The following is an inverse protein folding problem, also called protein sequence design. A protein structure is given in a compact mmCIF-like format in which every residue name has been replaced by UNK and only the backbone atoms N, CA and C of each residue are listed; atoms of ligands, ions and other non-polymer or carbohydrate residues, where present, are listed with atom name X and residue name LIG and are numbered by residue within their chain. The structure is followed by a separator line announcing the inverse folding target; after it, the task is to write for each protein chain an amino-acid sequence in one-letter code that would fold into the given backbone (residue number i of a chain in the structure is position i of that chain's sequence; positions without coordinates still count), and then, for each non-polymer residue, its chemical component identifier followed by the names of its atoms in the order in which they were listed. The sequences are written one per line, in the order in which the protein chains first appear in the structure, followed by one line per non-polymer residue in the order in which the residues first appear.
data_IF_374244444196
#
_entry.id   IF_374244444196
#
_cell.length_a   1.000
_cell.length_b   1.000
_cell.length_c   1.000
_cell.angle_alpha   90.00
_cell.angle_beta   90.00
_cell.angle_gamma   90.00
#
_symmetry.space_group_name_H-M   'P 1'
#
loop_
_entity.id
_entity.type
_entity.pdbx_description
1 polymer ?
#
# COMPACT_ATOMS: atom_id res chain seq x y z
N UNK A 1 -10.80 -18.49 -15.57
CA UNK A 1 -11.87 -18.43 -14.13
C UNK A 1 -11.25 -17.13 -13.70
N UNK A 2 -10.78 -16.11 -13.85
CA UNK A 2 -10.44 -14.95 -13.14
C UNK A 2 -11.47 -13.95 -13.65
N UNK A 3 -12.48 -13.78 -14.09
CA UNK A 3 -13.41 -12.99 -15.02
C UNK A 3 -14.48 -13.06 -14.10
N UNK A 4 -14.87 -13.36 -13.21
CA UNK A 4 -15.97 -13.61 -12.30
C UNK A 4 -16.01 -12.93 -10.99
N UNK A 5 -14.62 -12.53 -10.14
CA UNK A 5 -14.30 -11.81 -8.87
C UNK A 5 -14.51 -10.31 -9.23
N UNK A 6 -13.91 -9.88 -10.46
CA UNK A 6 -13.84 -8.43 -10.85
C UNK A 6 -15.52 -7.45 -10.42
N UNK A 7 -16.19 -8.52 -11.09
CA UNK A 7 -17.97 -8.07 -11.66
C UNK A 7 -18.53 -7.56 -10.26
N UNK A 8 -18.67 -8.20 -8.98
CA UNK A 8 -19.20 -7.82 -7.93
C UNK A 8 -18.57 -6.51 -7.00
N UNK A 9 -16.88 -6.46 -6.84
CA UNK A 9 -16.69 -5.34 -6.28
C UNK A 9 -17.04 -3.65 -7.13
N UNK A 10 -17.33 -3.53 -8.81
CA UNK A 10 -17.24 -2.96 -9.75
C UNK A 10 -19.01 -2.15 -9.18
N UNK A 11 -20.33 -2.89 -8.96
CA UNK A 11 -21.65 -2.64 -9.15
C UNK A 11 -21.79 -1.69 -7.58
N UNK A 12 -20.35 -1.68 -6.88
CA UNK A 12 -20.96 -1.49 -5.20
C UNK A 12 -20.80 -0.04 -5.40
N UNK A 13 -19.94 0.47 -6.39
CA UNK A 13 -18.75 1.83 -6.01
C UNK A 13 -19.88 2.95 -6.98
N UNK A 14 -20.26 2.35 -7.99
CA UNK A 14 -20.47 3.33 -9.03
C UNK A 14 -22.41 3.81 -8.65
N UNK A 15 -23.35 3.07 -8.17
CA UNK A 15 -24.72 3.35 -8.43
C UNK A 15 -25.29 4.03 -7.42
N UNK A 16 -24.74 4.49 -5.84
CA UNK A 16 -25.72 5.34 -4.98
C UNK A 16 -24.87 6.67 -4.28
N UNK A 17 -23.89 7.32 -4.88
CA UNK A 17 -23.63 8.47 -4.19
C UNK A 17 -24.38 9.60 -3.88
N UNK A 18 -25.27 10.13 -4.55
CA UNK A 18 -26.15 11.05 -3.97
C UNK A 18 -26.87 10.93 -2.37
N UNK A 19 -27.07 9.38 -2.51
CA UNK A 19 -27.92 8.89 -0.97
C UNK A 19 -27.08 8.88 0.26
N UNK A 20 -26.11 8.50 -0.14
CA UNK A 20 -24.99 8.56 0.84
C UNK A 20 -24.62 9.58 1.37
N UNK A 21 -24.38 10.76 1.04
CA UNK A 21 -24.55 11.94 1.78
C UNK A 21 -25.53 13.02 2.68
N UNK A 22 -26.55 12.17 2.44
CA UNK A 22 -28.13 12.49 3.19
C UNK A 22 -28.71 11.46 4.12
N UNK A 23 -27.78 10.30 4.72
CA UNK A 23 -28.24 9.23 5.16
C UNK A 23 -27.24 9.47 7.06
N UNK A 24 -27.93 9.33 8.02
CA UNK A 24 -27.72 9.61 9.25
C UNK A 24 -26.44 8.41 9.56
N UNK A 25 -25.75 9.07 10.48
CA UNK A 25 -24.31 8.51 10.60
C UNK A 25 -23.77 7.24 10.91
N UNK A 26 -25.41 6.70 11.72
CA UNK A 26 -25.30 5.30 11.89
C UNK A 26 -26.19 4.11 10.81
N UNK A 27 -26.60 4.74 9.93
CA UNK A 27 -26.30 4.16 8.43
C UNK A 27 -25.69 4.40 7.39
N UNK A 28 -25.35 5.06 7.40
CA UNK A 28 -23.83 5.05 6.80
C UNK A 28 -22.71 4.36 7.13
N UNK A 29 -22.48 4.00 8.47
CA UNK A 29 -21.39 3.17 9.25
C UNK A 29 -22.11 1.40 8.63
N UNK A 30 -23.04 1.41 8.83
CA UNK A 30 -23.60 -0.01 8.42
C UNK A 30 -23.59 -0.25 7.19
N UNK A 31 -23.84 0.46 6.04
CA UNK A 31 -23.86 0.29 4.61
C UNK A 31 -22.50 -0.38 4.56
N UNK A 32 -21.46 0.79 4.67
CA UNK A 32 -20.17 0.71 4.64
C UNK A 32 -19.28 -0.53 5.47
N UNK A 33 -19.84 -1.33 6.39
CA UNK A 33 -19.58 -2.18 6.47
C UNK A 33 -20.44 -3.66 6.06
N UNK A 34 -21.53 -3.36 5.50
CA UNK A 34 -21.90 -4.42 4.13
C UNK A 34 -21.20 -4.40 3.07
N UNK A 35 -20.82 -3.76 2.66
CA UNK A 35 -20.05 -3.33 1.56
C UNK A 35 -19.06 -3.99 1.55
N UNK A 36 -17.64 -3.60 2.76
CA UNK A 36 -16.76 -4.07 3.26
C UNK A 36 -17.03 -6.25 3.10
N UNK A 37 -17.93 -6.37 4.24
CA UNK A 37 -17.98 -7.95 4.44
C UNK A 37 -17.85 -8.55 2.91
N UNK A 38 -19.01 -7.90 1.86
CA UNK A 38 -19.20 -8.41 0.56
C UNK A 38 -17.88 -8.08 -0.08
N UNK A 39 -17.03 -7.71 -0.08
CA UNK A 39 -15.88 -7.01 -0.87
C UNK A 39 -14.81 -8.02 -0.28
N UNK A 40 -14.74 -8.69 0.64
CA UNK A 40 -13.67 -9.52 1.40
C UNK A 40 -14.71 -11.14 1.89
N UNK A 41 -15.57 -11.43 1.20
CA UNK A 41 -16.42 -12.30 0.87
C UNK A 41 -15.78 -13.85 1.42
N UNK A 42 -15.09 -13.82 0.17
CA UNK A 42 -13.79 -15.17 0.37
C UNK A 42 -12.45 -14.79 0.86
N UNK A 43 -12.17 -14.09 1.55
CA UNK A 43 -10.93 -13.88 2.77
C UNK A 43 -10.99 -14.78 3.98
N UNK A 44 -9.65 -15.05 4.12
CA UNK A 44 -9.73 -16.01 5.68
C UNK A 44 -10.26 -14.97 6.41
N UNK A 45 -10.79 -15.32 7.61
CA UNK A 45 -11.20 -14.06 8.94
C UNK A 45 -10.49 -14.47 9.95
N UNK A 46 -9.65 -14.42 10.25
CA UNK A 46 -8.93 -14.32 11.73
C UNK A 46 -9.50 -13.88 13.10
N UNK A 47 -9.24 -15.08 14.24
CA UNK A 47 -9.84 -14.57 15.34
C UNK A 47 -8.47 -13.78 15.94
N UNK A 48 -9.08 -12.87 16.81
CA UNK A 48 -7.93 -11.89 17.51
C UNK A 48 -6.62 -12.76 18.25
N UNK A 49 -7.32 -13.90 19.13
CA UNK A 49 -6.59 -14.42 19.85
C UNK A 49 -5.31 -15.22 18.80
N UNK A 50 -5.63 -15.71 17.82
CA UNK A 50 -5.11 -16.18 16.81
C UNK A 50 -3.99 -15.43 16.11
N UNK A 51 -4.00 -14.26 16.39
CA UNK A 51 -3.13 -13.09 15.91
C UNK A 51 -2.34 -12.68 17.11
N UNK A 52 -2.93 -12.42 18.22
CA UNK A 52 -1.92 -12.15 19.07
C UNK A 52 -0.81 -12.95 19.95
N UNK A 53 -1.29 -14.58 19.46
CA UNK A 53 -0.68 -15.75 20.18
C UNK A 53 0.92 -15.68 18.86
N UNK A 54 0.14 -15.27 17.34
CA UNK A 54 1.19 -15.68 16.00
C UNK A 54 1.95 -14.30 16.20
N UNK A 55 1.86 -13.43 17.10
CA UNK A 55 2.88 -11.94 17.02
C UNK A 55 2.94 -11.69 18.21
N UNK A 56 2.98 -12.83 19.30
CA UNK A 56 3.66 -12.69 20.49
C UNK A 56 2.93 -11.46 21.28
N UNK A 57 2.06 -11.37 21.30
CA UNK A 57 1.30 -10.42 22.13
C UNK A 57 1.93 -8.62 21.37
N UNK A 58 1.78 -9.10 20.04
CA UNK A 58 2.14 -7.62 19.64
C UNK A 58 3.65 -7.06 19.88
N UNK A 59 4.42 -8.04 20.36
CA UNK A 59 6.02 -7.83 20.74
C UNK A 59 6.74 -6.95 20.47
N UNK A 60 7.51 -5.79 20.74
CA UNK A 60 7.75 -4.39 20.15
C UNK A 60 9.08 -5.02 19.39
N UNK A 61 9.98 -6.44 20.21
CA UNK A 61 10.89 -7.32 19.14
C UNK A 61 10.12 -7.55 17.95
N UNK A 62 9.27 -7.53 17.69
CA UNK A 62 8.45 -8.05 16.27
C UNK A 62 7.78 -7.17 15.47
N UNK A 63 8.29 -5.94 15.82
CA UNK A 63 7.83 -5.02 15.22
C UNK A 63 8.70 -4.56 14.13
N UNK A 64 7.96 -4.78 12.39
CA UNK A 64 8.65 -4.65 11.35
C UNK A 64 8.77 -3.02 10.64
N UNK A 65 7.58 -2.14 11.09
CA UNK A 65 7.68 -0.60 10.52
C UNK A 65 6.43 -0.50 11.68
N UNK A 66 6.12 0.91 11.38
CA UNK A 66 5.08 2.17 11.90
C UNK A 66 4.74 2.80 11.11
N UNK A 67 3.93 3.31 10.65
CA UNK A 67 3.11 4.44 9.93
C UNK A 67 2.00 4.93 10.10
N UNK A 68 1.36 5.67 9.66
CA UNK A 68 0.28 6.97 9.93
C UNK A 68 -0.65 6.18 10.09
N UNK A 69 -1.30 5.02 9.67
CA UNK A 69 -2.43 3.85 9.49
C UNK A 69 -2.47 2.85 10.78
N UNK A 70 -0.80 2.59 10.98
CA UNK A 70 -1.04 1.54 12.18
C UNK A 70 0.61 0.71 12.44
N UNK A 71 0.55 0.06 13.23
CA UNK A 71 1.86 -0.47 13.28
C UNK A 71 1.51 -2.16 12.42
N UNK A 72 3.00 -2.70 11.75
CA UNK A 72 2.91 -4.05 11.24
C UNK A 72 4.24 -4.72 12.04
N UNK A 73 3.94 -6.16 12.26
CA UNK A 73 4.63 -7.41 13.46
C UNK A 73 4.29 -8.33 12.51
N UNK A 74 5.60 -9.21 12.53
CA UNK A 74 5.95 -10.44 11.94
C UNK A 74 4.87 -11.39 12.95
N UNK A 75 4.71 -12.17 12.23
CA UNK A 75 3.85 -13.10 12.96
C UNK A 75 4.29 -14.18 12.34
N UNK A 76 3.84 -15.36 13.81
CA UNK A 76 4.08 -16.97 12.61
C UNK A 76 3.24 -17.62 13.72
N UNK A 77 2.32 -18.01 12.67
CA UNK A 77 1.02 -19.23 12.70
C UNK A 77 1.26 -20.77 12.99
N UNK A 78 0.56 -21.36 13.60
CA UNK A 78 0.66 -22.82 13.99
C UNK A 78 1.00 -23.47 13.61
N UNK A 79 0.96 -23.25 12.12
CA UNK A 79 1.33 -24.28 10.91
C UNK A 79 2.88 -23.68 10.87
N UNK A 80 3.35 -22.64 11.03
CA UNK A 80 4.69 -22.38 10.86
C UNK A 80 4.71 -21.07 9.79
N UNK A 81 3.85 -21.08 9.32
CA UNK A 81 3.87 -19.75 7.94
C UNK A 81 4.04 -18.74 8.86
N UNK A 82 5.17 -18.02 8.03
CA UNK A 82 5.35 -16.23 8.34
C UNK A 82 4.30 -15.67 8.20
N UNK A 83 4.26 -14.48 8.65
CA UNK A 83 3.09 -13.25 8.33
C UNK A 83 3.76 -12.13 8.56
N UNK A 84 2.94 -11.00 7.83
CA UNK A 84 3.02 -9.40 8.19
C UNK A 84 1.30 -9.57 8.92
N UNK A 85 1.59 -8.73 10.01
CA UNK A 85 -0.05 -8.75 10.45
C UNK A 85 0.29 -7.03 10.77
N UNK A 86 -0.32 -5.99 10.09
CA UNK A 86 -0.90 -4.39 10.04
C UNK A 86 -2.11 -4.75 11.17
N UNK A 87 -1.99 -3.74 12.08
CA UNK A 87 -3.24 -3.77 13.19
C UNK A 87 -3.11 -2.26 13.04
N UNK A 88 -4.02 -1.53 12.41
CA UNK A 88 -4.74 0.22 12.05
C UNK A 88 -5.09 0.33 13.39
N UNK A 89 -5.00 1.53 13.63
CA UNK A 89 -5.61 2.51 14.07
C UNK A 89 -7.19 2.80 13.90
N UNK A 90 -7.54 3.05 13.12
CA UNK A 90 -8.91 3.08 12.78
C UNK A 90 -9.54 2.17 11.45
N UNK A 91 -10.55 1.61 11.88
CA UNK A 91 -11.37 0.56 11.16
C UNK A 91 -11.89 0.81 9.60
N UNK A 92 -11.43 2.64 9.51
CA UNK A 92 -11.91 2.52 7.83
C UNK A 92 -11.03 3.12 6.84
N UNK A 93 -9.32 2.82 7.74
CA UNK A 93 -8.58 2.93 7.11
C UNK A 93 -7.87 1.08 6.84
N UNK A 94 -8.54 -0.05 7.66
CA UNK A 94 -8.64 -1.24 7.56
C UNK A 94 -9.80 -1.79 6.00
N UNK A 95 -10.47 -0.88 5.93
CA UNK A 95 -11.45 -1.40 4.90
C UNK A 95 -11.04 -0.82 3.93
N UNK A 96 -10.56 0.07 3.77
CA UNK A 96 -10.11 0.90 2.49
C UNK A 96 -8.42 0.22 2.00
N UNK A 97 -8.28 0.07 2.89
CA UNK A 97 -6.56 -1.12 2.42
C UNK A 97 -7.38 -2.17 1.25
N UNK A 98 -7.71 -3.21 2.77
CA UNK A 98 -8.27 -4.55 2.95
C UNK A 98 -9.60 -4.41 1.33
N UNK A 99 -10.18 -3.74 0.94
CA UNK A 99 -10.58 -3.74 -0.05
C UNK A 99 -10.09 -3.97 -1.51
N UNK A 100 -8.92 -3.05 -1.48
CA UNK A 100 -8.28 -2.53 -2.54
C UNK A 100 -7.41 -4.05 -2.87
N UNK A 101 -7.07 -4.20 -1.92
CA UNK A 101 -5.99 -5.62 -1.68
C UNK A 101 -6.69 -6.52 -2.54
N UNK A 102 -7.91 -7.21 -1.98
CA UNK A 102 -9.09 -8.05 -2.26
C UNK A 102 -9.25 -7.95 -3.41
N UNK A 103 -9.23 -7.06 -4.92
CA UNK A 103 -9.69 -6.59 -5.77
C UNK A 103 -8.17 -6.71 -6.91
N UNK A 104 -7.21 -6.97 -6.50
CA UNK A 104 -5.62 -6.84 -6.72
C UNK A 104 -5.08 -8.18 -7.03
N UNK A 105 -4.31 -8.85 -8.04
CA UNK A 105 -3.88 -9.89 -7.54
C UNK A 105 -2.71 -10.00 -8.80
N UNK A 106 -1.39 -9.40 -8.63
CA UNK A 106 -0.17 -9.23 -9.45
C UNK A 106 0.78 -10.28 -9.04
N UNK A 107 1.87 -10.66 -9.15
CA UNK A 107 3.26 -11.37 -8.61
C UNK A 107 4.11 -10.21 -8.06
N UNK A 108 4.01 -8.92 -8.44
CA UNK A 108 4.38 -7.83 -7.74
C UNK A 108 3.48 -6.67 -6.67
N UNK A 109 2.76 -7.42 -6.39
CA UNK A 109 1.79 -6.44 -5.29
C UNK A 109 1.84 -7.99 -4.03
N UNK A 110 1.77 -7.17 -2.80
CA UNK A 110 1.61 -8.25 -1.73
C UNK A 110 0.34 -8.92 -1.97
N UNK A 111 0.64 -9.64 -1.36
CA UNK A 111 -1.23 -10.55 -1.24
C UNK A 111 -1.69 -10.73 0.27
N UNK A 112 -2.66 -10.46 0.17
CA UNK A 112 -3.40 -10.22 1.61
C UNK A 112 -4.04 -11.83 1.78
N UNK A 113 -3.70 -12.31 3.28
CA UNK A 113 -3.94 -13.66 3.26
C UNK A 113 -5.35 -13.96 4.11
N UNK A 114 -5.54 -12.88 4.82
CA UNK A 114 -6.94 -12.65 5.46
C UNK A 114 -7.14 -11.52 6.50
N UNK A 115 -7.93 -11.62 7.21
CA UNK A 115 -7.70 -10.01 8.42
C UNK A 115 -8.81 -10.34 9.37
N UNK A 116 -8.80 -9.76 10.09
CA UNK A 116 -9.86 -9.44 11.62
C UNK A 116 -10.16 -7.93 11.87
N UNK A 117 -11.42 -7.88 11.69
CA UNK A 117 -12.27 -6.76 12.11
C UNK A 117 -13.36 -7.06 13.22
N UNK A 118 -12.75 -7.05 14.73
CA UNK A 118 -13.31 -7.39 15.80
C UNK A 118 -13.13 -6.23 16.70
N UNK A 119 -14.13 -5.82 17.41
CA UNK A 119 -14.14 -5.32 18.53
C UNK A 119 -12.88 -3.84 18.24
N UNK A 120 -12.31 -3.71 18.82
CA UNK A 120 -10.77 -2.85 18.74
C UNK A 120 -9.66 -3.55 17.75
N UNK A 121 -9.61 -4.54 17.51
CA UNK A 121 -8.79 -5.21 16.76
C UNK A 121 -9.35 -4.86 14.88
N UNK A 122 -8.32 -3.80 14.37
CA UNK A 122 -8.47 -3.81 13.19
C UNK A 122 -7.47 -3.99 12.45
N UNK A 123 -7.21 -5.56 11.68
CA UNK A 123 -6.16 -5.81 11.25
C UNK A 123 -6.02 -6.40 10.22
N UNK A 124 -5.40 -6.68 9.38
CA UNK A 124 -4.50 -6.92 7.71
C UNK A 124 -3.69 -8.54 8.34
N UNK A 125 -3.68 -9.19 7.44
CA UNK A 125 -2.42 -10.27 7.12
C UNK A 125 -1.75 -10.39 6.06
N UNK A 126 -1.03 -10.31 6.09
CA UNK A 126 -0.11 -10.29 4.55
C UNK A 126 0.55 -11.10 4.48
N UNK A 127 1.41 -11.61 3.44
CA UNK A 127 2.41 -12.70 3.55
C UNK A 127 3.21 -11.66 3.80
N UNK A 128 4.55 -12.41 4.46
CA UNK A 128 5.77 -11.83 5.41
C UNK A 128 6.83 -11.80 3.92
N UNK A 129 7.26 -10.72 3.65
CA UNK A 129 8.85 -10.40 2.73
C UNK A 129 9.90 -9.86 3.67
N UNK A 130 10.65 -11.45 3.80
CA UNK A 130 11.58 -11.88 4.83
C UNK A 130 12.73 -10.07 4.30
N UNK A 131 13.09 -9.53 3.31
CA UNK A 131 14.08 -9.06 3.39
C UNK A 131 13.54 -7.55 3.75
N UNK A 132 12.04 -7.72 3.89
CA UNK A 132 11.42 -6.06 4.33
C UNK A 132 11.71 -4.98 3.28
N UNK A 133 11.56 -3.44 3.33
CA UNK A 133 11.31 -2.54 2.33
C UNK A 133 12.90 -1.92 1.67
N UNK A 134 12.68 -1.67 0.48
CA UNK A 134 13.39 -1.20 -0.03
C UNK A 134 14.55 -0.15 0.54
N UNK A 135 13.88 0.61 0.93
CA UNK A 135 14.43 1.77 1.93
C UNK A 135 15.87 1.22 2.78
N UNK A 136 15.49 0.32 3.38
CA UNK A 136 16.37 -0.20 4.56
C UNK A 136 17.84 -0.47 3.64
N UNK A 137 17.32 -0.94 2.10
CA UNK A 137 18.53 -1.54 1.42
C UNK A 137 19.41 -0.53 0.79
N UNK A 138 18.96 0.75 0.59
CA UNK A 138 19.50 1.93 0.17
C UNK A 138 19.70 2.89 1.33
N UNK A 139 19.15 3.07 2.21
CA UNK A 139 19.18 4.10 3.41
C UNK A 139 19.91 3.78 4.88
N UNK A 140 19.59 2.28 4.72
CA UNK A 140 19.36 1.70 6.62
C UNK A 140 20.39 0.63 6.68
N UNK A 141 21.41 0.73 5.66
CA UNK A 141 22.63 -0.46 5.22
C UNK A 141 23.57 -0.67 7.02
N UNK A 142 23.11 -1.81 7.42
CA UNK A 142 24.09 -1.91 8.34
C UNK A 142 25.60 -1.66 8.05
N UNK A 143 26.56 -2.04 9.11
CA UNK A 143 28.03 -2.00 8.84
C UNK A 143 28.58 -3.30 8.20
N UNK A 144 28.77 -3.23 7.04
CA UNK A 144 29.35 -4.79 6.57
C UNK A 144 28.26 -5.07 5.27
N UNK A 145 27.35 -4.69 5.36
CA UNK A 145 26.21 -4.83 4.13
C UNK A 145 26.86 -4.23 3.03
N UNK A 146 26.75 -4.88 2.07
CA UNK A 146 26.78 -4.62 0.60
C UNK A 146 25.80 -3.85 0.14
N UNK A 147 25.31 -2.53 -0.40
CA UNK A 147 25.10 -1.66 -1.36
C UNK A 147 24.36 -3.31 -2.43
N UNK A 148 22.90 -2.38 -2.79
CA UNK A 148 22.50 -3.18 -4.22
C UNK A 148 23.09 -3.26 -5.09
N UNK A 149 23.99 -3.93 -6.01
CA UNK A 149 24.35 -3.67 -7.27
C UNK A 149 23.43 -3.35 -8.41
N UNK A 150 23.87 -3.12 -9.52
CA UNK A 150 23.02 -2.34 -10.57
C UNK A 150 21.87 -2.86 -11.36
N UNK A 151 22.57 -4.58 -11.39
CA UNK A 151 21.59 -5.84 -11.65
C UNK A 151 20.04 -5.58 -11.16
N UNK A 152 20.12 -5.56 -9.42
CA UNK A 152 19.15 -6.08 -8.49
C UNK A 152 18.63 -4.54 -8.34
N UNK A 153 19.21 -3.35 -8.87
CA UNK A 153 18.19 -2.35 -8.56
C UNK A 153 17.31 -2.14 -9.90
N UNK A 154 17.80 -2.31 -10.96
CA UNK A 154 17.01 -2.21 -12.45
C UNK A 154 16.21 -3.27 -12.49
N UNK A 155 16.16 -4.94 -11.89
CA UNK A 155 14.79 -5.70 -11.46
C UNK A 155 14.40 -5.65 -10.55
N UNK A 156 14.24 -4.36 -9.88
CA UNK A 156 13.33 -3.58 -8.49
C UNK A 156 12.88 -2.95 -9.45
N UNK A 157 12.97 -1.84 -10.09
CA UNK A 157 12.37 -0.97 -10.78
C UNK A 157 11.95 -1.42 -11.89
N UNK A 158 12.50 -2.64 -13.42
CA UNK A 158 11.14 -3.18 -13.53
C UNK A 158 10.04 -4.14 -12.66
N UNK A 159 10.14 -4.56 -11.45
CA UNK A 159 8.94 -5.34 -11.03
C UNK A 159 8.02 -4.55 -10.11
N UNK A 160 8.69 -2.70 -10.27
CA UNK A 160 7.45 -2.03 -9.86
C UNK A 160 6.75 -1.46 -10.89
N UNK A 161 7.60 -0.87 -12.19
CA UNK A 161 6.90 -0.50 -13.21
C UNK A 161 5.83 -1.76 -13.42
N UNK A 162 6.20 -3.13 -13.84
CA UNK A 162 4.95 -4.24 -13.99
C UNK A 162 3.91 -3.57 -12.69
N UNK A 163 4.22 -4.25 -11.97
CA UNK A 163 3.15 -3.62 -10.74
C UNK A 163 2.14 -2.56 -10.70
N UNK A 164 3.05 -1.36 -11.41
CA UNK A 164 1.98 -0.14 -11.96
C UNK A 164 1.05 -0.48 -12.98
N UNK A 165 1.93 -0.91 -14.36
CA UNK A 165 1.04 -0.99 -15.65
C UNK A 165 -0.03 -1.98 -15.32
N UNK A 166 -0.20 -3.26 -14.58
CA UNK A 166 -1.40 -4.01 -13.97
C UNK A 166 -1.84 -3.10 -13.60
N UNK A 167 -2.11 -2.30 -12.35
CA UNK A 167 -3.29 -1.52 -11.66
C UNK A 167 -3.25 -0.18 -12.44
N UNK A 168 -2.87 0.41 -13.42
CA UNK A 168 -3.10 1.58 -14.55
C UNK A 168 -3.78 0.64 -15.62
N UNK A 169 -3.23 0.05 -16.37
CA UNK A 169 -3.45 -0.70 -17.88
C UNK A 169 -4.62 -1.68 -18.32
N UNK A 170 -4.32 -2.85 -16.79
CA UNK A 170 -4.76 -4.47 -17.02
C UNK A 170 -6.04 -4.84 -16.10
N UNK A 171 -6.21 -3.82 -14.96
CA UNK A 171 -7.11 -3.56 -14.33
C UNK A 171 -8.18 -2.47 -14.69
N UNK A 172 -9.63 -2.97 -14.15
CA UNK A 172 -10.75 -2.57 -14.97
C UNK A 172 -11.46 -2.03 -13.53
N UNK A 173 -12.08 -1.16 -13.09
CA UNK A 173 -11.34 0.32 -13.43
C UNK A 173 -10.43 0.19 -13.29
N UNK A 174 -9.53 1.38 -14.08
CA UNK A 174 -7.41 1.00 -13.40
C UNK A 174 -7.93 2.23 -11.88
N UNK A 175 -6.97 1.29 -11.76
CA UNK A 175 -6.10 1.70 -9.78
C UNK A 175 -4.93 2.37 -10.11
N UNK A 176 -5.49 3.80 -9.38
CA UNK A 176 -4.34 4.72 -8.96
C UNK A 176 -3.88 4.46 -7.75
N UNK A 177 -2.18 3.80 -7.28
CA UNK A 177 -2.21 3.29 -6.51
C UNK A 177 -1.84 4.83 -4.99
N UNK A 178 -1.63 5.64 -5.62
CA UNK A 178 -0.93 7.18 -4.86
C UNK A 178 -0.09 6.95 -3.80
N UNK A 179 0.82 6.01 -3.51
CA UNK A 179 1.16 6.06 -2.41
C UNK A 179 2.81 5.39 -2.40
N UNK A 180 3.27 5.48 -3.36
CA UNK A 180 4.37 5.18 -3.90
C UNK A 180 5.53 5.81 -3.45
N UNK A 181 6.54 4.76 -2.75
CA UNK A 181 7.99 5.34 -2.08
C UNK A 181 8.31 4.21 -1.73
N UNK A 182 9.76 4.38 -1.67
CA UNK A 182 10.63 3.14 -1.00
C UNK A 182 10.36 2.04 -0.11
N UNK A 183 9.57 2.75 1.34
CA UNK A 183 9.53 2.08 2.30
C UNK A 183 8.01 1.25 1.91
N UNK A 184 7.24 1.57 1.18
CA UNK A 184 6.03 0.73 0.65
C UNK A 184 6.27 -0.19 -0.49
N UNK A 185 7.74 -0.52 -1.01
CA UNK A 185 8.34 -1.65 -1.57
C UNK A 185 9.07 -2.25 -0.70
N UNK A 186 8.70 -3.29 -0.86
CA UNK A 186 9.04 -4.43 -0.02
C UNK A 186 9.80 -5.66 -1.16
N UNK A 187 10.52 -6.28 -0.53
CA UNK A 187 11.53 -7.55 -1.21
C UNK A 187 11.50 -8.80 -0.74
N UNK A 188 11.29 -9.53 -1.77
CA UNK A 188 11.86 -11.24 -1.55
C UNK A 188 12.79 -11.36 -1.40
N UNK A 189 13.02 -13.23 -0.97
CA UNK A 189 14.24 -13.23 -0.63
C UNK A 189 15.13 -13.41 -2.31
N UNK A 190 14.22 -13.33 -3.07
CA UNK A 190 15.04 -13.25 -4.05
C UNK A 190 15.25 -11.41 -4.95
N UNK A 191 15.06 -10.95 -4.18
CA UNK A 191 14.72 -9.35 -4.76
C UNK A 191 13.93 -8.60 -5.49
N UNK A 192 12.60 -9.26 -5.37
CA UNK A 192 11.03 -9.44 -6.49
C UNK A 192 10.96 -7.95 -5.62
N UNK A 193 10.65 -7.39 -6.14
CA UNK A 193 9.72 -5.86 -5.43
C UNK A 193 8.48 -6.62 -5.30
N UNK A 194 7.41 -6.42 -4.05
CA UNK A 194 6.27 -6.35 -4.48
C UNK A 194 5.61 -4.99 -3.53
N UNK A 195 4.83 -4.27 -4.18
CA UNK A 195 3.89 -3.13 -4.11
C UNK A 195 2.91 -3.61 -2.79
N UNK A 196 3.38 -2.75 -1.70
CA UNK A 196 2.20 -3.09 0.04
C UNK A 196 1.87 -1.47 0.32
N UNK A 197 0.83 -1.63 1.44
CA UNK A 197 0.44 0.06 1.68
C UNK A 197 -0.70 0.54 0.96
N UNK A 198 -1.65 -0.23 0.59
CA UNK A 198 -3.02 0.12 -0.17
C UNK A 198 -3.72 1.45 -0.18
N UNK A 199 -3.39 1.94 1.50
CA UNK A 199 -4.32 2.87 1.81
C UNK A 199 -4.71 4.08 1.34
N UNK A 200 -3.69 4.44 0.37
CA UNK A 200 -3.74 5.89 -0.31
C UNK A 200 -4.76 5.23 -1.88
N UNK A 201 -4.39 4.17 -2.39
CA UNK A 201 -5.44 3.31 -3.77
C UNK A 201 -6.57 4.09 -3.86
N UNK A 202 -6.88 4.09 -5.04
CA UNK A 202 -8.25 4.82 -5.81
C UNK A 202 -8.57 3.94 -6.88
N UNK A 203 -9.92 3.61 -7.16
CA UNK A 203 -10.45 3.43 -8.59
C UNK A 203 -9.64 4.76 -9.25
N UNK A 204 -9.51 4.96 -10.67
CA UNK A 204 -9.07 6.12 -11.02
C UNK A 204 -10.86 5.93 -12.03
N UNK A 205 -10.79 7.25 -12.68
CA UNK A 205 -12.26 7.87 -13.62
C UNK A 205 -12.27 6.43 -14.27
N UNK A 206 -13.88 6.27 -14.80
CA UNK A 206 -14.33 5.77 -16.28
C UNK A 206 -13.75 6.67 -17.04
N UNK A 207 -12.50 6.40 -18.23
CA UNK A 207 -12.68 7.03 -19.37
C UNK A 207 -12.42 8.15 -20.01
N UNK A 208 -13.37 9.25 -18.87
CA UNK A 208 -13.26 10.83 -19.21
C UNK A 208 -12.86 11.61 -18.05
N UNK A 209 -12.68 11.44 -17.45
CA UNK A 209 -11.86 12.36 -16.10
C UNK A 209 -10.51 11.68 -15.55
N UNK A 210 -9.48 12.41 -16.66
CA UNK A 210 -8.22 11.81 -15.68
C UNK A 210 -7.84 11.91 -14.77
N UNK A 211 -9.06 12.76 -13.47
CA UNK A 211 -8.10 13.19 -12.23
C UNK A 211 -9.71 12.24 -10.86
N UNK A 212 -9.43 12.05 -9.94
CA UNK A 212 -9.60 11.68 -9.04
C UNK A 212 -9.50 12.69 -8.16
N UNK A 213 -10.61 13.54 -7.40
CA UNK A 213 -10.67 14.52 -6.14
C UNK A 213 -10.59 14.01 -4.73
N UNK A 214 -9.13 13.95 -4.21
CA UNK A 214 -9.05 13.48 -2.90
C UNK A 214 -9.48 13.99 -2.21
N UNK A 215 -10.21 14.12 -1.00
CA UNK A 215 -10.58 15.32 0.32
C UNK A 215 -9.11 14.89 1.12
N UNK A 216 -8.06 15.62 1.57
CA UNK A 216 -7.06 15.97 1.51
C UNK A 216 -6.19 14.67 1.97
N UNK A 217 -5.62 13.36 1.59
CA UNK A 217 -5.01 12.30 1.68
C UNK A 217 -3.72 12.92 2.02
N UNK A 218 -2.92 12.81 2.96
CA UNK A 218 -1.36 13.52 3.44
C UNK A 218 -0.97 11.97 2.49
N UNK A 219 -0.71 12.46 1.31
CA UNK A 219 0.51 11.41 0.61
C UNK A 219 2.01 12.11 1.00
N UNK A 220 2.98 10.99 0.87
CA UNK A 220 4.38 11.21 1.16
C UNK A 220 5.00 12.33 0.10
N UNK A 221 4.93 13.55 0.75
CA UNK A 221 5.49 14.81 -0.02
C UNK A 221 6.69 14.48 -1.09
N UNK A 222 7.63 13.99 -0.31
CA UNK A 222 8.81 13.47 -0.63
C UNK A 222 8.94 13.03 -2.33
N UNK A 223 7.33 12.02 -2.50
CA UNK A 223 7.17 11.35 -3.82
C UNK A 223 5.85 11.82 -4.41
N UNK A 224 5.27 13.01 -3.75
CA UNK A 224 4.12 13.54 -4.29
C UNK A 224 4.45 14.59 -5.93
N UNK A 225 3.67 14.12 -6.40
CA UNK A 225 3.81 14.95 -7.76
C UNK A 225 3.65 16.37 -7.36
N UNK A 226 3.70 17.12 -8.03
CA UNK A 226 3.88 19.07 -7.46
C UNK A 226 2.43 19.41 -7.68
N UNK A 227 1.39 18.74 -9.03
CA UNK A 227 -0.22 19.40 -8.83
C UNK A 227 -0.72 18.71 -7.73
N UNK A 228 -0.16 17.47 -6.79
CA UNK A 228 -1.40 17.22 -5.89
C UNK A 228 -0.99 18.39 -4.87
N UNK A 229 -0.19 18.82 -4.64
CA UNK A 229 -0.32 19.30 -3.12
C UNK A 229 -1.30 21.03 -3.87
N UNK A 230 -1.26 21.11 -5.00
CA UNK A 230 -1.58 22.28 -5.65
C UNK A 230 -3.40 22.35 -5.57
N UNK A 231 -3.58 20.92 -5.96
CA UNK A 231 -5.00 20.71 -6.39
C UNK A 231 -6.05 19.62 -5.85
N UNK A 232 -5.25 19.11 -4.73
CA UNK A 232 -5.31 17.63 -3.85
C UNK A 232 -6.17 16.61 -5.19
N UNK A 233 -6.02 16.16 -6.07
CA UNK A 233 -6.67 15.75 -7.50
C UNK A 233 -5.36 14.35 -7.55
N UNK A 234 -5.73 13.42 -7.64
CA UNK A 234 -4.76 12.19 -8.05
C UNK A 234 -5.16 11.43 -9.81
N UNK A 235 -4.05 11.08 -10.32
CA UNK A 235 -4.30 10.82 -11.63
C UNK A 235 -3.23 9.67 -11.81
N UNK A 236 -3.61 8.81 -12.75
CA UNK A 236 -2.60 7.82 -13.18
C UNK A 236 -0.99 8.55 -13.26
N UNK A 237 -0.90 9.67 -13.71
CA UNK A 237 0.37 10.60 -13.75
C UNK A 237 0.70 10.96 -12.41
N UNK A 238 0.05 10.54 -11.37
CA UNK A 238 0.88 11.01 -10.04
C UNK A 238 1.89 9.87 -9.36
N UNK A 239 0.96 8.81 -10.24
CA UNK A 239 2.23 7.38 -9.77
C UNK A 239 3.32 7.19 -10.38
N UNK A 240 3.35 8.03 -11.65
CA UNK A 240 4.76 7.75 -12.65
C UNK A 240 5.36 8.80 -12.30
N UNK A 241 4.66 10.05 -11.88
CA UNK A 241 5.80 10.74 -11.28
C UNK A 241 6.63 10.33 -10.08
N UNK A 242 5.73 9.58 -9.07
CA UNK A 242 5.73 8.93 -7.80
C UNK A 242 7.26 7.35 -7.82
N UNK A 243 6.83 7.02 -9.53
CA UNK A 243 7.78 6.23 -9.58
C UNK A 243 9.18 7.06 -10.12
N UNK A 244 8.83 7.58 -10.71
CA UNK A 244 10.20 8.61 -11.47
C UNK A 244 10.91 8.85 -10.52
N UNK A 245 10.21 9.52 -9.15
CA UNK A 245 11.51 9.78 -7.50
C UNK A 245 12.11 8.20 -6.97
N UNK A 246 11.54 7.43 -7.74
CA UNK A 246 11.84 5.84 -7.08
C UNK A 246 13.25 5.66 -7.65
N UNK A 247 12.90 5.68 -8.68
CA UNK A 247 13.84 5.84 -9.93
C UNK A 247 15.43 6.48 -9.50
N UNK A 248 15.44 7.68 -8.88
CA UNK A 248 16.36 8.69 -8.90
C UNK A 248 16.85 7.97 -8.30
N UNK A 249 16.38 7.39 -6.87
CA UNK A 249 16.45 7.03 -5.48
C UNK A 249 17.16 6.04 -5.99
N UNK A 250 16.75 4.77 -6.45
CA UNK A 250 17.89 3.56 -7.28
C UNK A 250 19.16 3.81 -8.06
N UNK A 251 19.03 4.58 -8.74
CA UNK A 251 20.15 5.18 -9.22
C UNK A 251 21.32 5.67 -8.48
N UNK A 252 21.12 6.64 -7.86
CA UNK A 252 21.67 7.42 -7.17
C UNK A 252 21.76 6.98 -5.83
N UNK A 253 21.17 6.04 -4.58
CA UNK A 253 21.46 5.54 -3.86
C UNK A 253 21.13 6.89 -2.92
N UNK A 254 20.33 8.37 -3.11
CA UNK A 254 20.34 9.00 -2.14
C UNK A 254 19.08 9.16 -1.68
N UNK A 255 18.30 10.18 -0.28
CA UNK A 255 17.55 10.12 0.24
C UNK A 255 16.87 11.00 -0.82
N UNK A 256 15.66 11.04 -1.14
CA UNK A 256 14.59 11.60 -1.59
C UNK A 256 14.26 13.03 -0.58
N UNK A 257 14.62 13.29 0.52
CA UNK A 257 15.19 14.14 1.10
C UNK A 257 16.24 13.98 2.32
N UNK A 258 17.33 14.89 2.57
CA UNK A 258 18.19 14.86 3.16
C UNK A 258 18.77 15.75 3.50
N UNK A 259 18.23 15.73 5.10
CA UNK A 259 18.72 16.61 6.14
C UNK A 259 19.62 17.05 6.52
N UNK A 260 20.59 16.36 6.42
CA UNK A 260 21.66 16.02 6.58
C UNK A 260 22.67 17.25 5.28
N UNK A 261 21.82 17.78 4.46
CA UNK A 261 22.67 18.40 3.24
C UNK A 261 22.27 19.71 3.67
N UNK A 262 23.08 20.72 2.99
CA UNK A 262 22.68 22.12 3.21
C UNK A 262 21.47 22.94 2.10
N UNK A 263 20.75 23.71 1.82
CA UNK A 263 19.92 24.11 0.79
C UNK A 263 20.93 24.05 -0.90
N UNK A 264 22.37 24.45 -0.41
CA UNK A 264 23.27 25.11 -1.92
C UNK A 264 23.79 23.48 -2.18
N UNK A 265 23.47 22.22 -1.27
CA UNK A 265 23.73 21.10 -2.01
C UNK A 265 23.08 20.02 -2.24
N UNK A 266 21.92 21.06 -2.48
CA UNK A 266 20.24 20.07 -2.68
C UNK A 266 19.79 18.91 -1.84
N UNK A 267 19.42 19.55 -0.57
CA UNK A 267 17.95 19.11 0.23
C UNK A 267 17.37 17.61 -0.29
N UNK A 268 16.57 18.32 -1.32
CA UNK A 268 15.87 17.21 -2.19
C UNK A 268 16.64 16.88 -3.61
N UNK A 269 16.18 15.52 -3.70
CA UNK A 269 16.77 14.66 -4.91
C UNK A 269 16.48 15.55 -6.46
N UNK A 270 15.54 16.13 -6.93
CA UNK A 270 15.40 17.11 -7.86
C UNK A 270 16.53 17.82 -7.80
N UNK A 271 17.17 18.76 -6.59
CA UNK A 271 17.44 19.67 -6.72
C UNK A 271 18.73 19.26 -6.92
N UNK A 272 19.45 18.62 -7.67
CA UNK A 272 20.57 17.91 -8.13
C UNK A 272 21.47 18.10 -9.41
#
# INVERSE_FOLDING_TARGET
MAWFRCFSCVRSVHSHQPERRNAPRADRVKLEQAEFQLSVANVRVFESKELIVATDAFNPGRLLGEGRSGRVYKGILEDGQEIAVKRFHAQADLWAEAQMLNCVEHSNLVKMIGYCDKGKDHIIVNEFLSLRSLNLHLHGLQPGQKPLDWKTRMKIAEGVAKALEYLHDQHDPPVIYGGLKTTGILLDEKYNPKLSDFGFAKYGPAWHDNRVETVLIKLPLDYAAPEYPMCGSLSLKTDVYSFGVVLLGLISGRKTFDLTRTRDEGRHIFAW
#
